data_IF_169427855348
#
_entry.id   IF_169427855348
#
_cell.length_a   1.000
_cell.length_b   1.000
_cell.length_c   1.000
_cell.angle_alpha   90.00
_cell.angle_beta   90.00
_cell.angle_gamma   90.00
#
_symmetry.space_group_name_H-M   'P 1'
#
loop_
_entity.id
_entity.type
_entity.pdbx_description
1 polymer ?
#
# COMPACT_ATOMS: atom_id res chain seq x y z
N UNK A 1 20.62 -8.05 6.10
CA UNK A 1 20.23 -9.11 7.16
C UNK A 1 21.84 -9.99 7.41
N UNK A 2 21.82 -11.04 8.24
CA UNK A 2 23.14 -11.37 8.45
C UNK A 2 23.12 -13.06 7.34
N UNK A 3 24.54 -12.51 6.60
CA UNK A 3 25.05 -13.74 5.85
C UNK A 3 24.64 -14.96 6.18
N UNK A 4 24.44 -15.78 5.38
CA UNK A 4 23.76 -17.44 5.41
C UNK A 4 23.13 -17.49 6.63
N UNK A 5 22.04 -16.83 7.45
CA UNK A 5 21.00 -16.81 8.23
C UNK A 5 19.69 -16.97 7.91
N UNK A 6 19.17 -18.24 8.08
CA UNK A 6 17.86 -18.35 7.89
C UNK A 6 16.81 -17.02 8.61
N UNK A 7 16.12 -16.09 8.34
CA UNK A 7 15.43 -15.39 9.05
C UNK A 7 13.95 -15.87 9.26
N UNK A 8 13.36 -16.66 8.45
CA UNK A 8 12.26 -17.36 8.69
C UNK A 8 12.10 -18.06 7.04
N UNK A 9 10.51 -18.66 7.22
CA UNK A 9 10.29 -19.30 5.83
C UNK A 9 9.36 -18.43 5.40
N UNK A 10 8.89 -18.14 4.22
CA UNK A 10 7.85 -17.90 3.39
C UNK A 10 7.30 -18.29 2.66
N UNK A 11 6.04 -18.27 2.00
CA UNK A 11 5.77 -18.97 1.01
C UNK A 11 5.15 -17.75 -0.10
N UNK A 12 5.32 -16.15 0.47
CA UNK A 12 4.92 -15.02 -0.26
C UNK A 12 5.88 -14.88 -1.37
N UNK A 13 6.89 -14.42 -1.53
CA UNK A 13 7.98 -13.91 -2.27
C UNK A 13 9.27 -15.00 -2.60
N UNK A 14 9.81 -15.50 -3.58
CA UNK A 14 10.82 -15.89 -3.91
C UNK A 14 11.68 -14.81 -4.77
N UNK A 15 12.93 -14.59 -4.52
CA UNK A 15 13.97 -13.03 -5.04
C UNK A 15 15.26 -14.10 -5.25
N UNK A 16 15.26 -14.21 -6.19
CA UNK A 16 16.72 -14.51 -6.53
C UNK A 16 17.68 -13.25 -7.40
N UNK A 17 18.26 -12.64 -6.95
CA UNK A 17 19.27 -11.45 -7.24
C UNK A 17 20.40 -11.15 -7.70
N UNK A 18 20.95 -12.52 -7.92
CA UNK A 18 22.11 -13.09 -8.79
C UNK A 18 21.76 -13.59 -10.51
N UNK A 19 20.46 -14.00 -10.01
CA UNK A 19 20.09 -14.31 -11.17
C UNK A 19 18.70 -13.73 -12.11
N UNK A 20 18.33 -12.47 -11.17
CA UNK A 20 17.34 -11.69 -11.30
C UNK A 20 15.61 -12.66 -11.26
N UNK A 21 15.58 -13.07 -10.04
CA UNK A 21 14.30 -13.66 -10.38
C UNK A 21 13.48 -13.18 -9.31
N UNK A 22 11.98 -12.98 -9.54
CA UNK A 22 11.31 -12.56 -8.73
C UNK A 22 9.96 -12.87 -8.67
N UNK A 23 9.35 -13.63 -7.85
CA UNK A 23 8.23 -14.73 -8.02
C UNK A 23 6.94 -14.17 -6.84
N UNK A 24 6.13 -13.67 -6.93
CA UNK A 24 4.84 -13.54 -5.52
C UNK A 24 4.07 -14.80 -6.35
N UNK A 25 4.17 -15.75 -4.51
CA UNK A 25 3.27 -17.01 -4.67
C UNK A 25 3.64 -17.79 -5.79
N UNK A 26 4.47 -17.70 -6.87
CA UNK A 26 4.93 -19.21 -7.21
C UNK A 26 4.78 -17.83 -9.25
N UNK A 27 3.94 -17.14 -9.11
CA UNK A 27 4.17 -16.24 -10.35
C UNK A 27 5.53 -15.53 -10.88
N UNK A 28 5.28 -15.50 -12.18
CA UNK A 28 6.40 -14.67 -12.34
C UNK A 28 6.21 -13.22 -12.19
N UNK A 29 7.28 -12.40 -11.97
CA UNK A 29 6.97 -10.82 -11.77
C UNK A 29 6.61 -10.53 -13.31
N UNK A 30 7.44 -11.38 -14.21
CA UNK A 30 6.82 -10.23 -16.26
C UNK A 30 5.77 -11.29 -16.03
N UNK A 31 5.01 -11.97 -16.20
CA UNK A 31 3.72 -12.07 -15.97
C UNK A 31 2.33 -11.19 -15.49
N UNK A 32 2.58 -11.29 -14.35
CA UNK A 32 1.85 -10.84 -13.16
C UNK A 32 1.78 -8.89 -13.67
N UNK A 33 2.99 -8.03 -14.16
CA UNK A 33 3.25 -6.91 -14.94
C UNK A 33 2.76 -7.08 -15.93
N UNK A 34 2.70 -7.78 -16.78
CA UNK A 34 1.98 -7.77 -18.36
C UNK A 34 0.64 -8.13 -18.34
N UNK A 35 0.30 -9.16 -17.39
CA UNK A 35 -1.18 -9.68 -17.20
C UNK A 35 -2.51 -9.03 -16.33
N UNK A 36 -1.98 -8.55 -15.12
CA UNK A 36 -2.85 -8.12 -13.89
C UNK A 36 -2.43 -6.68 -13.78
N UNK A 37 -3.29 -6.05 -12.85
CA UNK A 37 -3.22 -5.32 -12.01
C UNK A 37 -2.46 -5.03 -10.74
N UNK A 38 -2.10 -4.00 -9.97
CA UNK A 38 -2.41 -3.69 -8.93
C UNK A 38 -2.93 -4.76 -7.56
N UNK A 39 -4.00 -4.31 -7.67
CA UNK A 39 -5.27 -4.75 -6.80
C UNK A 39 -5.48 -6.36 -6.83
N UNK A 40 -5.21 -6.93 -8.08
CA UNK A 40 -4.93 -8.33 -8.40
C UNK A 40 -3.86 -9.08 -7.43
N UNK A 41 -2.79 -8.34 -7.87
CA UNK A 41 -1.17 -8.74 -7.22
C UNK A 41 -1.27 -8.59 -5.99
N UNK A 42 -2.06 -7.23 -4.77
CA UNK A 42 -2.23 -7.03 -3.69
C UNK A 42 -3.40 -8.21 -3.05
N UNK A 43 -4.10 -8.96 -3.76
CA UNK A 43 -5.09 -10.05 -3.45
C UNK A 43 -4.35 -11.30 -3.44
N UNK A 44 -3.19 -11.22 -4.54
CA UNK A 44 -2.55 -12.52 -4.74
C UNK A 44 -1.71 -12.86 -3.35
N UNK A 45 -0.89 -11.48 -3.55
CA UNK A 45 0.17 -11.75 -1.77
C UNK A 45 -0.61 -11.54 -0.48
N UNK A 46 -2.04 -11.78 -0.32
CA UNK A 46 -2.93 -11.57 0.84
C UNK A 46 -2.95 -12.63 0.93
N UNK A 47 -4.03 -13.50 -0.08
CA UNK A 47 -4.55 -14.65 -0.22
C UNK A 47 -4.32 -16.31 -0.84
N UNK A 48 -2.89 -15.50 -1.75
CA UNK A 48 -2.30 -17.14 -1.86
C UNK A 48 -2.65 -16.97 -3.05
N UNK A 49 -3.81 -16.71 -4.08
CA UNK A 49 -4.09 -16.95 -4.86
C UNK A 49 -5.01 -16.18 -5.67
N UNK A 50 -4.52 -16.11 -7.03
CA UNK A 50 -5.18 -15.00 -8.16
C UNK A 50 -7.01 -14.73 -7.79
N UNK A 51 -8.06 -13.86 -7.59
CA UNK A 51 -8.34 -13.71 -7.63
C UNK A 51 -9.46 -14.21 -8.84
N UNK A 52 -10.67 -14.37 -8.61
CA UNK A 52 -11.86 -14.69 -9.65
C UNK A 52 -12.30 -13.53 -9.88
N UNK A 53 -12.99 -13.14 -10.83
CA UNK A 53 -13.44 -12.17 -11.49
C UNK A 53 -14.40 -11.77 -10.28
N UNK A 54 -15.69 -12.22 -9.63
CA UNK A 54 -15.74 -11.54 -8.87
C UNK A 54 -15.30 -11.18 -7.60
N UNK A 55 -14.36 -11.47 -6.65
CA UNK A 55 -13.51 -12.11 -5.87
C UNK A 55 -12.55 -10.50 -6.19
N UNK A 56 -12.43 -10.22 -7.06
CA UNK A 56 -11.65 -9.05 -7.66
C UNK A 56 -13.00 -7.82 -7.77
N UNK A 57 -13.74 -7.83 -7.91
CA UNK A 57 -14.47 -7.16 -7.95
C UNK A 57 -15.10 -6.63 -6.27
N UNK A 58 -15.14 -7.87 -5.82
CA UNK A 58 -15.84 -7.56 -4.01
C UNK A 58 -14.38 -6.82 -3.40
N UNK A 59 -13.31 -7.17 -3.47
CA UNK A 59 -12.03 -6.58 -3.07
C UNK A 59 -11.91 -5.16 -3.80
N UNK A 60 -11.98 -5.11 -4.76
CA UNK A 60 -11.95 -3.33 -5.43
C UNK A 60 -13.44 -2.79 -5.01
N UNK A 61 -14.07 -3.24 -4.23
CA UNK A 61 -15.45 -2.29 -3.91
C UNK A 61 -14.99 -2.20 -2.52
N UNK A 62 -14.17 -2.54 -1.82
CA UNK A 62 -13.91 -2.91 -0.39
C UNK A 62 -12.85 -1.71 -0.14
N UNK A 63 -11.74 -1.92 -1.13
CA UNK A 63 -11.03 -0.85 -0.86
C UNK A 63 -11.51 0.55 -1.39
N UNK A 64 -12.41 0.78 -1.98
CA UNK A 64 -13.47 2.59 -2.21
C UNK A 64 -13.96 2.33 -1.03
N UNK A 65 -14.83 1.58 -0.58
CA UNK A 65 -15.76 2.09 0.43
C UNK A 65 -14.40 1.94 1.90
N UNK A 66 -13.31 1.83 2.21
CA UNK A 66 -12.38 1.64 3.14
C UNK A 66 -11.47 2.44 3.10
N UNK A 67 -11.59 3.74 1.81
CA UNK A 67 -10.80 4.16 1.51
C UNK A 67 -10.85 6.09 2.05
N UNK A 68 -11.70 6.55 2.54
CA UNK A 68 -11.52 7.63 3.36
C UNK A 68 -10.84 7.76 4.89
N UNK A 69 -10.28 8.63 4.89
CA UNK A 69 -9.51 8.69 5.70
C UNK A 69 -10.28 9.79 6.67
N UNK A 70 -9.59 9.69 8.28
CA UNK A 70 -10.23 10.72 9.48
C UNK A 70 -9.47 12.46 8.92
N UNK A 71 -10.28 13.24 9.58
CA UNK A 71 -10.04 14.82 9.78
C UNK A 71 -8.82 14.91 9.84
N UNK A 72 -8.82 14.27 11.28
CA UNK A 72 -7.72 14.56 11.99
C UNK A 72 -6.03 14.63 11.03
N UNK A 73 -6.65 13.50 10.37
CA UNK A 73 -4.88 13.08 9.19
C UNK A 73 -4.74 14.52 8.70
N UNK A 74 -5.74 15.36 7.84
CA UNK A 74 -5.70 16.65 7.24
C UNK A 74 -4.76 17.70 8.44
N UNK A 75 -5.24 17.71 9.98
CA UNK A 75 -5.09 18.54 10.62
C UNK A 75 -3.39 18.33 11.05
N UNK A 76 -3.24 17.44 11.31
CA UNK A 76 -1.94 16.73 11.70
C UNK A 76 -0.95 17.42 10.76
N UNK A 77 -1.04 16.51 9.46
CA UNK A 77 -0.10 17.55 7.88
C UNK A 77 0.04 18.83 8.08
N UNK A 78 -1.33 19.77 8.12
CA UNK A 78 -0.94 21.04 8.60
C UNK A 78 -0.19 21.56 9.81
N UNK A 79 -0.10 20.93 10.98
CA UNK A 79 0.08 21.58 12.29
C UNK A 79 1.90 21.10 12.21
N UNK A 80 2.13 20.09 11.61
CA UNK A 80 3.65 19.31 10.92
C UNK A 80 4.77 20.91 10.75
N UNK A 81 5.78 21.05 11.20
CA UNK A 81 7.07 22.19 10.76
C UNK A 81 6.94 22.15 9.31
N UNK A 82 7.32 23.11 8.98
CA UNK A 82 7.51 23.46 7.35
C UNK A 82 9.07 22.83 7.10
N UNK A 83 9.13 22.54 6.00
CA UNK A 83 10.20 21.29 5.66
C UNK A 83 9.72 19.94 5.73
N UNK A 84 9.25 19.62 6.88
CA UNK A 84 9.11 18.39 7.49
C UNK A 84 9.47 17.07 6.07
N UNK A 85 10.37 15.64 6.50
CA UNK A 85 10.52 15.17 5.52
C UNK A 85 9.23 14.34 5.22
N UNK A 86 9.18 14.29 3.78
CA UNK A 86 7.68 13.30 3.18
C UNK A 86 7.30 11.82 4.11
N UNK A 87 8.95 11.32 4.33
CA UNK A 87 8.14 10.01 5.43
C UNK A 87 7.84 10.23 6.72
N UNK A 88 8.60 11.23 7.23
CA UNK A 88 8.46 11.47 8.83
C UNK A 88 6.79 11.84 8.72
N UNK A 89 6.00 12.97 7.67
CA UNK A 89 4.58 13.09 7.35
C UNK A 89 3.63 11.96 7.34
N UNK A 90 4.31 11.04 6.81
CA UNK A 90 3.55 9.94 6.37
C UNK A 90 3.47 8.88 7.60
N UNK A 91 4.50 8.77 8.53
CA UNK A 91 4.79 7.95 9.57
C UNK A 91 3.93 8.62 10.83
N UNK A 92 3.80 9.83 10.72
CA UNK A 92 2.96 10.20 11.80
C UNK A 92 1.27 10.20 11.22
N UNK A 93 0.69 10.43 10.03
CA UNK A 93 -0.55 10.29 9.85
C UNK A 93 -0.89 8.55 9.95
N UNK A 94 0.21 7.95 9.58
CA UNK A 94 -0.12 6.39 9.82
C UNK A 94 -0.16 6.26 11.05
N UNK A 95 -0.01 6.77 12.44
CA UNK A 95 0.05 6.99 13.38
C UNK A 95 -1.41 7.16 14.10
N UNK A 96 -1.71 7.97 13.52
CA UNK A 96 -3.16 8.60 13.69
C UNK A 96 -4.09 7.64 13.60
N UNK A 97 -3.63 6.77 12.43
CA UNK A 97 -5.22 5.88 12.42
C UNK A 97 -5.34 4.85 13.74
N UNK A 98 -4.47 4.51 14.55
CA UNK A 98 -4.23 4.07 15.36
C UNK A 98 -5.40 4.32 16.65
N UNK A 99 -5.53 5.81 16.25
CA UNK A 99 -6.53 6.02 17.36
C UNK A 99 -7.61 6.45 17.18
N UNK A 100 -8.23 5.53 15.66
CA UNK A 100 -9.17 6.19 14.98
C UNK A 100 -9.76 4.40 15.09
N UNK A 101 -8.65 3.84 14.70
CA UNK A 101 -9.15 2.09 14.12
C UNK A 101 -8.13 1.70 15.77
N UNK A 102 -8.84 1.13 16.66
CA UNK A 102 -9.25 0.87 18.28
C UNK A 102 -8.47 -1.09 18.16
N UNK A 103 -9.08 -1.11 16.72
CA UNK A 103 -8.91 -2.60 16.50
C UNK A 103 -7.91 -2.86 15.50
N UNK A 104 -6.88 -2.41 15.23
CA UNK A 104 -5.94 -2.24 14.70
C UNK A 104 -4.47 -3.50 15.62
N UNK A 105 -4.60 -4.03 16.62
CA UNK A 105 -4.01 -5.16 17.48
C UNK A 105 -4.68 -6.59 16.61
N UNK A 106 -5.71 -6.33 16.32
CA UNK A 106 -6.39 -7.63 15.61
C UNK A 106 -5.51 -8.10 14.28
N UNK A 107 -4.90 -8.96 14.21
CA UNK A 107 -4.39 -9.16 12.39
C UNK A 107 -6.25 -9.91 11.83
N UNK A 108 -6.42 -9.22 11.03
CA UNK A 108 -7.77 -9.45 10.33
C UNK A 108 -7.82 -8.77 9.19
N UNK A 109 -8.77 -9.53 8.21
CA UNK A 109 -8.89 -8.96 6.42
C UNK A 109 -9.22 -7.35 6.80
N UNK A 110 -10.40 -7.23 7.25
CA UNK A 110 -10.76 -5.48 7.34
C UNK A 110 -9.59 -4.65 7.89
N UNK A 111 -8.84 -4.97 8.54
CA UNK A 111 -7.68 -4.29 9.21
C UNK A 111 -6.76 -4.21 7.62
N UNK A 112 -6.11 -5.00 7.39
CA UNK A 112 -5.24 -4.72 5.73
C UNK A 112 -6.20 -4.29 5.28
N UNK A 113 -7.50 -4.91 4.52
CA UNK A 113 -8.24 -3.61 3.70
C UNK A 113 -7.91 -2.38 4.22
N UNK A 114 -8.29 -1.95 5.43
CA UNK A 114 -8.10 -0.52 5.87
C UNK A 114 -6.74 0.12 5.43
N UNK A 115 -5.85 -0.65 6.27
CA UNK A 115 -4.13 0.00 5.69
C UNK A 115 -4.21 0.14 4.07
N UNK A 116 -4.57 -1.03 3.34
CA UNK A 116 -4.28 -0.63 1.59
C UNK A 116 -5.01 0.13 1.28
N UNK A 117 -6.24 0.21 1.31
CA UNK A 117 -7.21 1.35 1.11
C UNK A 117 -6.91 2.75 1.02
N UNK A 118 -6.43 3.22 2.68
CA UNK A 118 -5.94 4.76 2.92
C UNK A 118 -4.17 5.21 2.78
N UNK A 119 -3.74 4.04 2.58
CA UNK A 119 -2.47 4.17 2.50
C UNK A 119 -2.04 5.51 1.06
N UNK A 120 -3.02 5.46 -0.08
CA UNK A 120 -2.66 5.76 -0.95
C UNK A 120 -3.15 7.48 -1.07
N UNK A 121 -4.36 7.44 -0.15
CA UNK A 121 -5.09 9.05 0.01
C UNK A 121 -3.89 9.58 1.14
N UNK A 122 -3.11 9.36 2.33
CA UNK A 122 -2.34 9.08 2.84
C UNK A 122 -1.06 10.10 2.35
N UNK A 123 -0.65 8.88 0.90
CA UNK A 123 0.74 9.62 0.38
C UNK A 123 0.10 10.40 -0.33
N UNK A 124 -0.92 10.64 -1.39
CA UNK A 124 -1.46 11.79 -2.06
C UNK A 124 -1.14 12.81 -0.97
N UNK A 125 -2.08 13.19 -0.01
CA UNK A 125 -2.16 14.04 1.14
C UNK A 125 -0.64 14.74 1.68
N UNK A 126 0.59 14.06 1.66
CA UNK A 126 1.94 13.91 2.03
C UNK A 126 2.88 14.78 0.88
N UNK A 127 2.54 14.33 -0.09
CA UNK A 127 2.73 15.00 -1.34
C UNK A 127 2.46 16.44 -1.17
N UNK A 128 0.87 16.99 -1.63
CA UNK A 128 0.34 17.89 -2.17
C UNK A 128 0.81 18.70 -0.54
N UNK A 129 0.64 18.17 0.52
CA UNK A 129 1.15 19.29 2.02
C UNK A 129 2.50 19.73 1.51
N UNK A 130 3.78 18.78 1.46
CA UNK A 130 4.87 19.10 1.18
C UNK A 130 5.06 20.30 0.25
N UNK A 131 3.94 20.22 -0.99
CA UNK A 131 4.12 21.17 -1.57
C UNK A 131 3.22 22.59 -2.09
N UNK A 132 2.86 22.41 -0.16
CA UNK A 132 1.80 23.78 0.00
C UNK A 132 0.75 23.67 -0.70
N UNK A 133 -0.08 22.66 -1.34
CA UNK A 133 -1.22 22.79 -2.12
C UNK A 133 -2.31 22.10 -1.29
N UNK A 134 -3.32 22.51 -1.28
CA UNK A 134 -4.80 21.59 -0.65
C UNK A 134 -5.12 20.44 -1.08
N UNK A 135 -5.31 19.88 -0.38
CA UNK A 135 -6.01 18.08 -0.56
C UNK A 135 -7.17 18.16 -1.19
N UNK A 136 -7.01 16.98 -2.15
CA UNK A 136 -7.61 16.45 -2.96
C UNK A 136 -8.57 15.53 -2.58
N UNK A 137 -10.38 15.51 -2.65
CA UNK A 137 -11.18 14.63 -2.09
C UNK A 137 -10.94 13.18 -2.59
N UNK A 138 -10.84 12.19 -2.21
CA UNK A 138 -11.07 11.04 -2.68
C UNK A 138 -12.23 10.79 -3.90
N UNK A 139 -12.03 9.96 -5.13
CA UNK A 139 -12.86 9.91 -5.75
C UNK A 139 -13.29 8.69 -5.96
N UNK A 140 -14.72 7.50 -5.82
CA UNK A 140 -14.81 6.84 -5.61
C UNK A 140 -15.37 6.15 -6.77
N UNK A 141 -15.27 6.73 -7.70
CA UNK A 141 -15.85 6.11 -9.24
C UNK A 141 -14.71 5.52 -9.74
N UNK A 142 -13.14 5.97 -9.60
CA UNK A 142 -12.37 6.17 -10.15
C UNK A 142 -11.86 4.69 -9.73
N UNK A 143 -10.73 3.61 -10.16
CA UNK A 143 -9.99 2.99 -10.00
C UNK A 143 -9.21 3.13 -9.24
N UNK A 144 -8.41 2.13 -8.25
CA UNK A 144 -7.67 2.52 -7.03
C UNK A 144 -5.74 3.35 -7.52
N UNK A 145 -5.35 2.72 -8.54
CA UNK A 145 -4.47 3.77 -9.43
C UNK A 145 -4.64 5.50 -9.81
N UNK A 146 -6.06 5.41 -10.54
CA UNK A 146 -6.26 6.43 -11.01
C UNK A 146 -7.11 7.22 -9.85
N UNK A 147 -7.66 7.08 -9.20
CA UNK A 147 -7.56 7.69 -8.23
C UNK A 147 -6.40 8.22 -6.95
N UNK A 148 -5.31 7.03 -6.81
CA UNK A 148 -4.01 8.11 -6.53
C UNK A 148 -3.45 9.26 -7.11
N UNK A 149 -3.59 9.30 -8.16
CA UNK A 149 -3.00 9.84 -9.42
C UNK A 149 -3.96 11.14 -9.17
N UNK A 150 -5.32 10.93 -9.36
CA UNK A 150 -6.19 12.19 -9.39
C UNK A 150 -5.81 12.77 -7.87
N UNK A 151 -5.80 12.25 -7.13
CA UNK A 151 -5.74 13.11 -5.79
C UNK A 151 -4.42 13.34 -5.69
N UNK A 152 -3.13 13.45 -5.85
CA UNK A 152 -2.20 13.63 -6.18
C UNK A 152 -2.30 14.38 -7.09
N UNK A 153 -2.18 14.66 -8.57
CA UNK A 153 -2.16 15.94 -9.29
C UNK A 153 -3.33 16.90 -9.28
N UNK A 154 -4.41 16.37 -9.26
CA UNK A 154 -5.80 17.04 -9.09
C UNK A 154 -6.39 17.27 -10.58
N UNK A 155 -5.79 16.23 -11.89
CA UNK A 155 -6.42 15.90 -12.65
C UNK A 155 -6.56 14.98 -13.35
N UNK A 156 -7.22 14.13 -13.95
CA UNK A 156 -6.97 13.19 -14.94
C UNK A 156 -5.92 12.64 -15.44
N UNK A 157 -5.34 11.57 -14.93
CA UNK A 157 -4.17 11.17 -15.50
C UNK A 157 -4.27 10.06 -16.66
N UNK A 158 -3.36 10.61 -17.77
CA UNK A 158 -3.50 9.59 -18.99
C UNK A 158 -3.39 8.07 -18.77
N UNK A 159 -3.88 7.10 -19.53
CA UNK A 159 -3.69 5.71 -19.74
C UNK A 159 -2.71 5.35 -19.72
N UNK A 160 -1.41 5.81 -20.55
CA UNK A 160 -0.02 5.33 -19.96
C UNK A 160 0.26 5.52 -19.12
N UNK A 161 0.24 7.40 -17.88
CA UNK A 161 0.18 7.24 -16.55
C UNK A 161 0.07 6.04 -15.56
N UNK A 162 -1.38 5.78 -15.49
CA UNK A 162 -1.75 4.87 -14.83
C UNK A 162 -1.29 3.36 -15.26
N UNK A 163 -1.05 3.03 -15.85
CA UNK A 163 -0.82 1.82 -16.34
C UNK A 163 0.66 1.63 -15.93
N UNK A 164 1.67 2.83 -16.15
CA UNK A 164 3.42 2.85 -15.88
C UNK A 164 3.07 2.91 -14.27
N UNK A 165 1.98 3.66 -13.50
CA UNK A 165 1.94 3.58 -12.10
C UNK A 165 1.49 2.40 -11.33
N UNK A 166 0.87 1.78 -12.39
CA UNK A 166 -0.06 0.28 -11.71
C UNK A 166 1.42 -0.81 -12.03
N UNK A 167 2.37 -0.86 -12.80
CA UNK A 167 3.30 -1.85 -12.82
C UNK A 167 4.31 -1.45 -12.32
N UNK A 168 4.44 -0.31 -11.62
CA UNK A 168 5.51 0.51 -10.53
C UNK A 168 4.98 -0.48 -9.32
N UNK A 169 3.40 -0.39 -8.91
CA UNK A 169 2.74 -0.94 -7.82
C UNK A 169 2.99 -2.46 -7.58
N UNK A 170 3.20 -2.97 -8.88
CA UNK A 170 3.41 -4.88 -8.69
C UNK A 170 4.91 -4.81 -9.14
N UNK A 171 5.54 -4.31 -9.18
CA UNK A 171 7.17 -4.08 -9.14
C UNK A 171 7.60 -4.21 -7.86
N UNK A 172 7.15 -3.19 -6.66
CA UNK A 172 7.71 -3.07 -5.71
C UNK A 172 7.08 -3.80 -4.56
N UNK A 173 5.50 -4.25 -4.78
CA UNK A 173 4.75 -4.64 -3.96
C UNK A 173 5.34 -5.82 -2.73
N UNK A 174 6.44 -6.80 -3.07
CA UNK A 174 7.03 -6.94 -2.05
C UNK A 174 8.64 -7.40 -2.44
N UNK A 175 9.35 -7.54 -2.26
CA UNK A 175 10.81 -8.08 -2.21
C UNK A 175 11.48 -9.24 -0.79
N UNK A 176 10.46 -10.00 -0.31
CA UNK A 176 11.10 -11.04 0.25
C UNK A 176 10.92 -10.36 1.55
N UNK A 177 12.42 -11.39 2.46
CA UNK A 177 12.23 -10.31 3.69
C UNK A 177 13.29 -9.06 3.79
N UNK A 178 13.17 -8.04 2.99
CA UNK A 178 13.78 -6.73 3.19
C UNK A 178 13.74 -5.82 4.52
N UNK A 179 14.57 -4.92 4.19
CA UNK A 179 14.14 -3.94 5.80
C UNK A 179 12.54 -3.64 6.06
N UNK A 180 11.96 -3.36 5.18
CA UNK A 180 10.49 -3.15 5.81
C UNK A 180 9.57 -4.13 6.38
N UNK A 181 9.94 -5.70 5.52
CA UNK A 181 9.12 -6.82 5.90
C UNK A 181 9.53 -7.21 7.01
N UNK A 182 10.83 -6.87 7.41
CA UNK A 182 11.55 -8.24 8.66
C UNK A 182 11.30 -6.57 9.53
N UNK A 183 10.87 -5.75 9.80
CA UNK A 183 10.60 -4.45 10.79
C UNK A 183 9.27 -5.41 11.27
N UNK A 184 8.59 -4.91 10.13
CA UNK A 184 6.86 -5.08 10.42
C UNK A 184 6.50 -6.60 10.79
N UNK A 185 7.07 -7.75 10.93
CA UNK A 185 7.32 -8.75 11.34
C UNK A 185 7.86 -8.61 12.63
N UNK A 186 8.88 -8.15 12.76
CA UNK A 186 9.11 -7.98 14.29
C UNK A 186 8.48 -7.59 15.02
N UNK A 187 8.06 -6.47 14.76
CA UNK A 187 6.98 -5.06 15.66
C UNK A 187 5.37 -5.98 15.44
N UNK A 188 5.21 -6.81 14.71
CA UNK A 188 4.03 -7.71 15.23
C UNK A 188 4.15 -8.65 15.84
N UNK A 189 5.72 -9.37 15.85
CA UNK A 189 5.22 -10.16 17.31
C UNK A 189 5.27 -9.96 18.63
N UNK A 190 5.03 -8.35 18.97
CA UNK A 190 4.81 -8.07 19.83
C UNK A 190 3.18 -7.86 20.32
N UNK A 191 2.32 -8.44 19.61
CA UNK A 191 1.25 -7.60 19.25
C UNK A 191 1.26 -6.21 19.43
N UNK A 192 1.83 -5.55 18.68
CA UNK A 192 1.66 -3.95 18.51
C UNK A 192 0.42 -3.80 17.23
N UNK A 193 -0.02 -2.45 17.54
CA UNK A 193 -0.76 -2.44 16.63
C UNK A 193 -0.76 -2.04 15.10
N UNK A 194 -1.15 -2.24 14.13
CA UNK A 194 -0.54 -2.17 13.05
C UNK A 194 -0.72 -1.32 12.06
N UNK A 195 -1.30 -0.28 12.84
CA UNK A 195 -0.91 1.35 12.00
C UNK A 195 -0.41 2.09 12.55
#
# INVERSE_FOLDING_TARGET
GYKNTGATTSKITFLDGEEGILRYRGYEIADLAEKSNFTEVAYLLLYGELPTAAQQAEFNQKLKDHSDVPAEVGAILKALPKGTHPMAQLAAVTVVLSGVYTDGAKLSDENFINILAKFPVLVAMVIRNSQGLDFIANDKSLDYVSNFLHMTFGTKASAVLVEAMDKLLILHADHEQNCSTSTVRMVGSSNANIY
#
